data_IF_019378838767
#
_entry.id   IF_019378838767
#
_cell.length_a   1.000
_cell.length_b   1.000
_cell.length_c   1.000
_cell.angle_alpha   90.00
_cell.angle_beta   90.00
_cell.angle_gamma   90.00
#
_symmetry.space_group_name_H-M   'P 1'
#
loop_
_entity.id
_entity.type
_entity.pdbx_description
1 polymer ?
#
# COMPACT_ATOMS: atom_id res chain seq x y z
N UNK A 1 -21.77 9.14 -23.40
CA UNK A 1 -20.60 8.96 -23.69
C UNK A 1 -19.97 9.34 -22.30
N UNK A 2 -20.06 8.56 -21.12
CA UNK A 2 -19.28 9.06 -19.88
C UNK A 2 -17.68 8.78 -19.99
N UNK A 3 -16.94 9.89 -20.02
CA UNK A 3 -15.64 9.78 -20.08
C UNK A 3 -14.70 10.59 -19.44
N UNK A 4 -15.32 11.66 -18.24
CA UNK A 4 -14.49 12.74 -18.15
C UNK A 4 -14.51 13.02 -16.75
N UNK A 5 -15.10 12.16 -15.98
CA UNK A 5 -15.39 12.26 -14.55
C UNK A 5 -14.59 11.71 -12.94
N UNK A 6 -14.37 10.61 -13.86
CA UNK A 6 -13.82 9.68 -12.79
C UNK A 6 -12.37 9.41 -12.43
N UNK A 7 -11.65 10.31 -13.22
CA UNK A 7 -10.42 10.06 -12.98
C UNK A 7 -9.12 10.56 -12.18
N UNK A 8 -9.47 11.53 -10.92
CA UNK A 8 -9.36 12.07 -10.52
C UNK A 8 -8.94 11.35 -8.62
N UNK A 9 -9.91 11.10 -8.35
CA UNK A 9 -10.77 11.37 -6.97
C UNK A 9 -10.44 9.45 -6.63
N UNK A 10 -11.26 8.74 -7.77
CA UNK A 10 -11.19 7.24 -7.10
C UNK A 10 -10.20 6.43 -7.44
N UNK A 11 -9.37 6.69 -8.12
CA UNK A 11 -8.17 5.79 -8.61
C UNK A 11 -7.73 6.14 -7.25
N UNK A 12 -7.51 7.15 -6.74
CA UNK A 12 -6.70 7.83 -5.27
C UNK A 12 -6.78 6.90 -3.86
N UNK A 13 -8.13 7.42 -4.48
CA UNK A 13 -8.77 6.39 -2.86
C UNK A 13 -8.41 4.81 -2.95
N UNK A 14 -8.82 3.93 -3.95
CA UNK A 14 -8.94 2.62 -4.76
C UNK A 14 -7.48 2.66 -4.27
N UNK A 15 -6.43 2.78 -4.38
CA UNK A 15 -4.93 3.12 -4.05
C UNK A 15 -4.72 3.83 -2.62
N UNK A 16 -5.04 4.29 -1.71
CA UNK A 16 -5.17 4.64 -0.21
C UNK A 16 -5.15 3.45 0.17
N UNK A 17 -6.73 2.52 -0.25
CA UNK A 17 -7.32 1.27 0.76
C UNK A 17 -6.32 0.40 0.46
N UNK A 18 -5.94 0.11 -1.14
CA UNK A 18 -4.75 -1.05 -1.05
C UNK A 18 -3.49 -0.48 -0.44
N UNK A 19 -3.41 -0.17 -0.66
CA UNK A 19 -1.98 0.89 0.27
C UNK A 19 -1.86 0.24 1.63
N UNK A 20 -3.06 0.59 2.18
CA UNK A 20 -3.66 0.03 3.53
C UNK A 20 -3.42 -1.05 3.56
N UNK A 21 -3.87 -2.07 3.05
CA UNK A 21 -3.85 -3.43 3.50
C UNK A 21 -2.71 -3.98 2.83
N UNK A 22 -1.94 -3.58 1.79
CA UNK A 22 -0.49 -3.84 1.51
C UNK A 22 0.81 -3.70 2.61
N UNK A 23 0.36 -2.71 3.77
CA UNK A 23 1.44 -2.06 4.80
C UNK A 23 0.85 -3.42 5.53
N UNK A 24 -0.61 -4.21 6.14
CA UNK A 24 -0.68 -5.42 7.04
C UNK A 24 -0.25 -6.27 6.51
N UNK A 25 -0.28 -6.88 5.31
CA UNK A 25 0.47 -7.41 4.31
C UNK A 25 2.22 -7.39 4.69
N UNK A 26 3.09 -6.62 4.83
CA UNK A 26 4.14 -6.54 4.42
C UNK A 26 5.02 -6.77 6.05
N UNK A 27 3.76 -6.69 7.08
CA UNK A 27 4.50 -7.17 7.86
C UNK A 27 4.96 -8.59 8.34
N UNK A 28 4.57 -8.90 7.42
CA UNK A 28 4.60 -10.80 7.29
C UNK A 28 5.83 -10.73 6.33
N UNK A 29 7.21 -10.96 6.96
CA UNK A 29 8.45 -10.91 6.32
C UNK A 29 8.36 -11.90 5.12
N UNK A 30 7.92 -12.91 5.20
CA UNK A 30 7.76 -14.40 4.58
C UNK A 30 7.04 -14.59 3.32
N UNK A 31 6.69 -13.34 3.15
CA UNK A 31 6.08 -13.00 1.69
C UNK A 31 6.42 -11.97 1.12
N UNK A 32 7.16 -12.40 -0.29
CA UNK A 32 7.81 -11.67 -1.16
C UNK A 32 6.49 -10.13 -1.50
N UNK A 33 7.25 -8.71 -1.77
CA UNK A 33 7.11 -7.75 -1.49
C UNK A 33 6.02 -8.05 -3.18
N UNK A 34 6.34 -8.60 -4.50
CA UNK A 34 5.77 -9.21 -5.47
C UNK A 34 4.03 -9.47 -5.37
N UNK A 35 4.15 -10.35 -4.61
CA UNK A 35 3.39 -11.30 -4.03
C UNK A 35 2.25 -10.22 -3.39
N UNK A 36 2.40 -9.65 -2.28
CA UNK A 36 1.24 -8.78 -1.75
C UNK A 36 0.94 -7.20 -2.36
N UNK A 37 2.16 -7.15 -3.74
CA UNK A 37 1.69 -6.43 -4.73
C UNK A 37 0.51 -6.78 -5.32
N UNK A 38 0.64 -8.44 -5.95
CA UNK A 38 -0.65 -8.88 -6.66
C UNK A 38 -1.79 -9.20 -5.67
N UNK A 39 -1.44 -9.58 -4.41
CA UNK A 39 -2.72 -9.65 -3.51
C UNK A 39 -3.53 -8.27 -3.39
N UNK A 40 -3.29 -7.56 -3.16
CA UNK A 40 -3.66 -6.26 -2.76
C UNK A 40 -4.36 -5.37 -4.14
N UNK A 41 -4.48 -6.91 -5.58
CA UNK A 41 -4.54 -6.03 -6.87
C UNK A 41 -4.33 -5.11 -7.79
N UNK A 42 -3.16 -4.88 -7.74
CA UNK A 42 -2.07 -4.01 -8.80
C UNK A 42 -2.00 -5.03 -9.80
N UNK A 43 -1.96 -4.16 -11.01
CA UNK A 43 -1.41 -5.43 -12.08
C UNK A 43 0.03 -5.64 -12.47
N UNK A 44 0.79 -4.59 -11.77
CA UNK A 44 2.46 -4.65 -12.05
C UNK A 44 2.90 -3.78 -10.56
N UNK A 45 4.52 -4.53 -10.61
CA UNK A 45 5.02 -4.38 -9.02
C UNK A 45 5.57 -2.25 -9.17
N UNK A 46 5.48 -1.68 -10.58
CA UNK A 46 5.61 -0.49 -10.70
C UNK A 46 4.63 0.43 -10.27
N UNK A 47 3.56 -0.21 -10.34
CA UNK A 47 2.38 0.71 -11.04
C UNK A 47 1.96 0.54 -8.71
N UNK A 48 2.22 -0.40 -8.04
CA UNK A 48 2.31 -0.43 -6.82
C UNK A 48 2.69 0.17 -5.90
N UNK A 49 4.89 0.20 -6.44
CA UNK A 49 5.60 1.15 -5.38
C UNK A 49 5.31 2.92 -5.69
N UNK A 50 5.01 2.91 -7.02
CA UNK A 50 4.20 4.27 -7.21
C UNK A 50 3.33 4.35 -5.77
N UNK A 51 2.09 3.81 -6.29
CA UNK A 51 1.10 4.09 -5.54
C UNK A 51 1.49 4.10 -3.76
N UNK A 52 1.95 3.15 -3.64
CA UNK A 52 2.86 3.25 -2.38
C UNK A 52 4.12 3.96 -1.62
N UNK A 53 4.79 4.64 -2.79
CA UNK A 53 5.21 5.73 -2.22
C UNK A 53 4.51 7.09 -1.98
N UNK A 54 3.49 7.47 -2.83
CA UNK A 54 2.41 8.36 -3.18
C UNK A 54 1.73 8.57 -1.51
N UNK A 55 1.24 7.87 -1.05
CA UNK A 55 0.66 7.27 0.22
C UNK A 55 1.56 7.38 1.17
N UNK A 56 2.55 6.54 1.67
CA UNK A 56 3.42 6.02 2.46
C UNK A 56 4.83 7.29 2.67
N UNK A 57 5.13 7.93 1.65
CA UNK A 57 6.44 8.50 1.30
C UNK A 57 7.58 7.54 1.51
N UNK A 58 7.38 5.97 1.72
CA UNK A 58 8.78 5.09 1.43
C UNK A 58 7.86 4.45 0.49
N UNK A 59 8.93 3.36 0.37
CA UNK A 59 8.95 2.34 -0.46
C UNK A 59 8.72 0.72 0.18
N UNK A 60 7.56 0.30 -0.09
CA UNK A 60 7.60 -1.11 0.39
C UNK A 60 8.44 -2.02 0.98
N UNK A 61 9.51 -2.10 0.63
CA UNK A 61 10.70 -2.39 1.03
C UNK A 61 11.00 -1.52 2.03
N UNK A 62 11.40 -0.32 2.38
CA UNK A 62 12.08 0.38 3.37
C UNK A 62 10.68 0.36 4.21
N UNK A 63 9.42 0.42 4.34
CA UNK A 63 8.50 0.15 5.27
C UNK A 63 8.37 -0.58 5.72
N UNK A 64 8.70 -2.58 5.08
CA UNK A 64 8.84 -3.07 6.03
C UNK A 64 10.64 -3.49 7.07
N UNK A 65 11.51 -2.80 6.28
CA UNK A 65 12.63 -2.70 7.08
C UNK A 65 12.44 -1.63 8.31
N UNK A 66 11.93 -0.33 8.17
CA UNK A 66 11.24 0.10 9.23
C UNK A 66 10.58 -0.49 10.69
N UNK A 67 9.86 -1.38 10.06
CA UNK A 67 9.18 -2.58 11.14
C UNK A 67 9.89 -3.46 11.67
N UNK A 68 10.86 -4.03 11.11
CA UNK A 68 11.84 -5.12 11.49
C UNK A 68 12.29 -4.56 12.41
N UNK A 69 12.93 -2.81 12.62
CA UNK A 69 13.58 -2.54 13.59
C UNK A 69 12.89 -2.11 14.79
N UNK A 70 11.77 -1.67 14.88
CA UNK A 70 10.62 -1.01 15.64
C UNK A 70 9.29 -2.00 16.07
N UNK A 71 9.21 -3.04 16.15
CA UNK A 71 7.51 -3.66 16.60
C UNK A 71 6.95 -3.04 17.48
N UNK A 72 6.36 -1.70 17.48
CA UNK A 72 5.39 -1.40 18.59
C UNK A 72 4.20 -0.37 18.83
N UNK A 73 4.17 -0.16 17.63
CA UNK A 73 3.45 1.29 17.39
C UNK A 73 2.11 1.46 16.56
N UNK A 74 1.35 0.28 15.89
CA UNK A 74 0.73 0.11 14.81
C UNK A 74 -0.66 0.16 15.07
N UNK A 75 -1.42 0.40 16.04
CA UNK A 75 -3.00 -0.04 16.77
C UNK A 75 -3.20 1.01 17.40
N UNK A 76 -2.90 2.03 17.31
CA UNK A 76 -3.32 3.29 18.16
C UNK A 76 -4.36 4.50 16.86
N UNK A 77 -4.08 4.30 15.40
CA UNK A 77 -5.08 4.84 14.56
C UNK A 77 -6.09 5.06 13.57
N UNK A 78 -6.60 3.82 13.84
CA UNK A 78 -7.99 3.25 12.91
C UNK A 78 -9.18 2.78 14.18
N UNK A 79 -9.61 4.09 14.29
CA UNK A 79 -11.13 4.46 14.18
C UNK A 79 -11.42 5.43 15.13
N UNK A 80 -12.39 6.74 15.17
CA UNK A 80 -12.98 7.47 15.49
C UNK A 80 -14.22 6.52 15.55
#
# INVERSE_FOLDING_TARGET
MINVAFGKSFPRLLNEFRVDDAKRMLQNHEIPVQVVASEVGFNSLASFNRAFRDVTSLTPTQYRQAHDAGGEQAEQNAAP
#
